data_IF_038654986004
#
_entry.id   IF_038654986004
#
_cell.length_a   1.000
_cell.length_b   1.000
_cell.length_c   1.000
_cell.angle_alpha   90.00
_cell.angle_beta   90.00
_cell.angle_gamma   90.00
#
_symmetry.space_group_name_H-M   'P 1'
#
loop_
_entity.id
_entity.type
_entity.pdbx_description
1 polymer ?
#
# COMPACT_ATOMS: atom_id res chain seq x y z
N UNK A 1 -41.81 -16.49 10.97
CA UNK A 1 -40.19 -16.82 11.51
C UNK A 1 -39.55 -18.09 11.03
N UNK A 2 -40.39 -18.91 9.95
CA UNK A 2 -39.16 -19.52 9.52
C UNK A 2 -38.39 -18.88 8.47
N UNK A 3 -38.93 -18.20 7.67
CA UNK A 3 -38.01 -17.54 7.24
C UNK A 3 -36.72 -17.07 7.23
N UNK A 4 -36.64 -15.76 8.24
CA UNK A 4 -36.34 -15.32 9.00
C UNK A 4 -34.64 -16.27 9.67
N UNK A 5 -35.17 -17.33 10.01
CA UNK A 5 -34.45 -18.51 10.31
C UNK A 5 -33.35 -19.36 8.91
N UNK A 6 -33.83 -19.07 7.79
CA UNK A 6 -33.31 -19.71 6.19
C UNK A 6 -32.26 -18.92 6.15
N UNK A 7 -32.52 -17.32 6.22
CA UNK A 7 -31.74 -16.26 5.85
C UNK A 7 -30.40 -16.44 6.87
N UNK A 8 -30.39 -16.80 8.06
CA UNK A 8 -29.46 -16.12 9.28
C UNK A 8 -28.50 -17.94 8.49
N UNK A 9 -28.74 -19.05 8.52
CA UNK A 9 -28.69 -20.08 8.49
C UNK A 9 -27.60 -20.30 6.95
N UNK A 10 -28.21 -19.42 6.08
CA UNK A 10 -27.54 -19.02 4.61
C UNK A 10 -26.45 -18.10 4.82
N UNK A 11 -26.75 -16.80 5.70
CA UNK A 11 -25.64 -16.10 5.92
C UNK A 11 -24.33 -16.45 6.85
N UNK A 12 -24.65 -17.28 7.66
CA UNK A 12 -23.50 -18.13 8.26
C UNK A 12 -22.94 -18.91 7.51
N UNK A 13 -23.40 -19.64 6.48
CA UNK A 13 -22.81 -20.89 5.55
C UNK A 13 -21.88 -20.10 4.51
N UNK A 14 -22.37 -18.38 4.61
CA UNK A 14 -21.60 -17.69 3.55
C UNK A 14 -20.16 -16.90 4.35
N UNK A 15 -20.23 -16.88 5.10
CA UNK A 15 -19.45 -16.61 6.06
C UNK A 15 -18.61 -17.51 6.29
N UNK A 16 -18.82 -18.48 6.88
CA UNK A 16 -17.74 -19.58 6.86
C UNK A 16 -16.97 -20.06 5.63
N UNK A 17 -17.85 -20.26 4.50
CA UNK A 17 -17.17 -20.09 3.09
C UNK A 17 -15.94 -18.78 2.97
N UNK A 18 -16.52 -17.70 3.38
CA UNK A 18 -15.77 -16.93 2.96
C UNK A 18 -14.32 -16.96 3.99
N UNK A 19 -14.41 -16.89 5.20
CA UNK A 19 -13.60 -17.64 5.83
C UNK A 19 -12.18 -18.39 5.73
N UNK A 20 -13.07 -19.79 5.20
CA UNK A 20 -11.94 -20.54 4.51
C UNK A 20 -11.69 -20.12 3.50
N UNK A 21 -12.35 -19.21 2.58
CA UNK A 21 -11.11 -19.03 1.29
C UNK A 21 -9.69 -17.98 1.81
N UNK A 22 -10.73 -16.87 2.51
CA UNK A 22 -9.62 -16.20 3.02
C UNK A 22 -8.42 -16.67 3.69
N UNK A 23 -8.31 -17.98 4.67
CA UNK A 23 -7.81 -18.34 5.76
C UNK A 23 -6.95 -19.64 3.89
N UNK A 24 -7.53 -20.04 3.60
CA UNK A 24 -6.32 -20.98 2.34
C UNK A 24 -5.58 -20.08 1.42
N UNK A 25 -6.09 -18.69 1.15
CA UNK A 25 -5.43 -17.48 0.37
C UNK A 25 -4.17 -17.53 1.13
N UNK A 26 -4.05 -17.31 2.87
CA UNK A 26 -2.69 -17.27 3.47
C UNK A 26 -1.71 -18.25 2.98
N UNK A 27 -2.15 -19.38 2.71
CA UNK A 27 -0.80 -20.21 2.62
C UNK A 27 -0.27 -20.58 0.57
N UNK A 28 -1.09 -19.62 0.21
CA UNK A 28 -0.41 -19.41 -1.00
C UNK A 28 0.78 -18.49 -1.35
N UNK A 29 1.74 -19.43 -0.68
CA UNK A 29 3.76 -18.95 -0.70
C UNK A 29 3.80 -19.06 -2.50
N UNK A 30 4.47 -17.67 -2.98
CA UNK A 30 4.75 -17.63 -3.97
C UNK A 30 4.32 -18.36 -5.58
N UNK A 31 4.91 -17.74 -6.51
CA UNK A 31 5.30 -17.42 -7.94
C UNK A 31 3.96 -17.28 -9.38
N UNK A 32 3.72 -16.05 -9.74
CA UNK A 32 3.19 -16.02 -10.94
C UNK A 32 2.14 -14.84 -10.88
N UNK A 33 3.05 -13.46 -11.21
CA UNK A 33 2.49 -12.58 -12.01
C UNK A 33 0.77 -12.27 -11.99
N UNK A 34 0.09 -12.22 -11.43
CA UNK A 34 -1.38 -12.04 -11.32
C UNK A 34 -1.71 -10.65 -10.35
N UNK A 35 -1.89 -9.28 -11.31
CA UNK A 35 -1.97 -8.36 -11.04
C UNK A 35 -3.11 -8.03 -11.06
N UNK A 36 -4.63 -8.91 -11.04
CA UNK A 36 -5.65 -8.70 -11.22
C UNK A 36 -6.38 -8.59 -10.06
N UNK A 37 -6.52 -8.61 -8.87
CA UNK A 37 -6.98 -8.51 -7.93
C UNK A 37 -6.01 -8.08 -6.46
N UNK A 38 -6.30 -6.98 -6.08
CA UNK A 38 -5.88 -6.06 -5.03
C UNK A 38 -5.91 -6.40 -3.86
N UNK A 39 -5.88 -7.97 -3.47
CA UNK A 39 -6.66 -8.83 -2.02
C UNK A 39 -5.00 -9.52 -1.82
N UNK A 40 -3.90 -9.44 -2.50
CA UNK A 40 -2.39 -10.08 -1.67
C UNK A 40 -1.93 -8.68 -0.32
N UNK A 41 -2.45 -8.98 0.55
CA UNK A 41 -2.08 -8.12 1.85
C UNK A 41 -0.16 -7.54 2.07
N UNK A 42 0.16 -8.02 1.05
CA UNK A 42 1.81 -7.87 1.11
C UNK A 42 1.60 -6.33 0.16
N UNK A 43 3.21 -5.35 0.55
CA UNK A 43 3.60 -4.66 0.14
C UNK A 43 3.80 -4.94 -1.69
N UNK A 44 3.13 -3.88 -2.46
CA UNK A 44 3.60 -4.21 -3.83
C UNK A 44 4.94 -3.85 -4.10
N UNK A 45 5.23 -4.62 -5.06
CA UNK A 45 6.55 -4.64 -5.80
C UNK A 45 7.33 -3.36 -5.85
N UNK A 46 7.09 -2.03 -5.92
CA UNK A 46 7.45 -0.77 -6.42
C UNK A 46 7.21 0.06 -5.29
N UNK A 47 6.30 -0.57 -4.04
CA UNK A 47 6.78 0.12 -3.15
C UNK A 47 7.54 -0.38 -2.51
N UNK A 48 7.98 -1.63 -2.17
CA UNK A 48 9.29 -2.14 -1.98
C UNK A 48 10.52 -1.89 -2.34
N UNK A 49 10.35 -1.73 -3.87
CA UNK A 49 11.63 -0.76 -4.50
C UNK A 49 11.72 0.74 -3.81
N UNK A 50 10.75 1.40 -3.83
CA UNK A 50 11.02 2.53 -3.26
C UNK A 50 11.62 3.09 -1.82
N UNK A 51 11.15 1.61 -0.87
CA UNK A 51 11.66 1.54 0.18
C UNK A 51 12.79 1.92 -0.04
N UNK A 52 13.63 0.36 -0.99
CA UNK A 52 15.16 0.44 -0.76
C UNK A 52 15.73 1.87 -1.19
N UNK A 53 14.81 2.56 -2.29
CA UNK A 53 15.98 3.87 -2.32
C UNK A 53 16.22 5.03 -1.49
N UNK A 54 14.86 4.78 -0.04
CA UNK A 54 14.52 5.42 0.61
C UNK A 54 16.01 4.84 1.48
N UNK A 55 15.91 4.05 2.14
CA UNK A 55 17.24 3.32 2.97
C UNK A 55 18.59 3.38 1.70
N UNK A 56 18.32 3.57 0.66
CA UNK A 56 20.22 3.34 0.37
C UNK A 56 20.41 4.91 0.00
N UNK A 57 19.77 5.69 -1.30
CA UNK A 57 20.42 6.77 -2.08
C UNK A 57 19.88 7.96 -0.87
N UNK A 58 18.41 7.86 -0.75
CA UNK A 58 18.02 9.08 0.33
C UNK A 58 18.75 9.14 1.41
N UNK A 59 19.11 8.19 1.90
CA UNK A 59 19.83 8.05 3.64
C UNK A 59 20.74 8.53 2.84
N UNK A 60 21.86 7.84 2.36
CA UNK A 60 22.90 9.02 2.06
C UNK A 60 22.83 10.01 1.46
N UNK A 61 22.11 10.62 1.08
CA UNK A 61 21.66 12.41 0.41
C UNK A 61 21.91 12.75 2.06
N UNK A 62 21.03 12.42 2.25
CA UNK A 62 20.52 12.88 4.29
C UNK A 62 21.64 13.22 4.97
N UNK A 63 22.33 12.04 5.02
CA UNK A 63 23.97 12.22 6.06
C UNK A 63 25.02 13.34 5.08
N UNK A 64 25.33 13.28 3.97
CA UNK A 64 26.26 14.52 3.44
C UNK A 64 25.44 15.76 3.96
N UNK A 65 23.62 15.96 3.31
CA UNK A 65 23.56 17.14 3.65
C UNK A 65 23.47 17.80 5.31
N UNK A 66 23.61 16.57 6.07
CA UNK A 66 23.86 16.80 7.58
C UNK A 66 25.30 17.30 7.48
N UNK A 67 26.27 16.98 6.44
CA UNK A 67 28.04 17.18 6.85
C UNK A 67 28.18 18.97 6.46
N UNK A 68 27.09 19.09 5.33
CA UNK A 68 27.10 20.19 4.47
C UNK A 68 26.35 21.77 6.00
N UNK A 69 25.31 20.50 6.63
CA UNK A 69 24.58 21.86 7.17
C UNK A 69 23.91 22.99 6.68
N UNK A 70 23.21 23.78 8.04
CA UNK A 70 22.73 25.08 7.18
C UNK A 70 21.54 24.73 6.63
N UNK A 71 21.59 25.97 5.53
CA UNK A 71 20.00 25.22 4.33
C UNK A 71 20.23 24.31 3.69
N UNK A 72 21.41 23.69 3.64
CA UNK A 72 21.39 22.55 3.02
C UNK A 72 21.24 21.40 3.83
N UNK A 73 21.37 21.58 4.71
CA UNK A 73 20.21 20.23 6.05
C UNK A 73 18.98 20.39 5.90
N UNK A 74 18.65 21.59 5.91
CA UNK A 74 17.16 21.97 6.76
C UNK A 74 16.48 22.18 5.17
N UNK A 75 17.17 22.31 3.53
CA UNK A 75 16.47 21.90 2.85
C UNK A 75 15.96 19.86 2.39
N UNK A 76 17.13 19.11 2.38
CA UNK A 76 17.24 18.10 3.25
C UNK A 76 16.38 17.23 3.88
N UNK A 77 15.59 18.16 4.68
CA UNK A 77 14.81 17.70 6.02
C UNK A 77 13.48 17.70 5.16
N UNK A 78 12.88 18.81 4.17
CA UNK A 78 12.14 19.09 3.46
C UNK A 78 12.02 17.96 2.50
N UNK A 79 12.75 17.33 1.88
CA UNK A 79 12.96 16.37 0.97
C UNK A 79 12.72 14.91 1.30
N UNK A 80 13.33 14.65 2.55
CA UNK A 80 13.07 13.65 3.17
C UNK A 80 11.26 13.15 3.56
N UNK A 81 10.49 14.55 4.39
CA UNK A 81 9.35 14.45 4.35
C UNK A 81 8.83 14.25 2.91
N UNK A 82 8.83 14.84 1.87
CA UNK A 82 8.17 14.91 0.79
C UNK A 82 8.40 12.86 0.13
N UNK A 83 9.31 12.05 0.58
CA UNK A 83 10.08 10.90 -0.16
C UNK A 83 8.62 10.31 0.89
N UNK A 84 8.58 10.51 1.99
CA UNK A 84 8.13 9.97 2.96
C UNK A 84 6.30 9.98 2.73
N UNK A 85 6.03 10.95 2.26
CA UNK A 85 4.49 11.40 1.57
C UNK A 85 4.05 10.64 0.57
N UNK A 86 5.50 10.57 0.01
CA UNK A 86 5.33 9.79 -1.85
C UNK A 86 5.19 8.82 -1.18
N UNK A 87 5.48 7.71 -0.54
CA UNK A 87 5.40 6.06 -0.25
C UNK A 87 4.19 5.98 0.29
N UNK A 88 3.94 6.91 1.36
CA UNK A 88 2.74 6.91 1.47
C UNK A 88 1.63 6.96 0.24
N UNK A 89 1.34 7.43 -0.89
CA UNK A 89 0.93 7.94 -1.98
C UNK A 89 0.89 6.63 -2.70
N UNK A 90 2.34 5.85 -2.48
CA UNK A 90 2.38 4.66 -3.65
C UNK A 90 1.94 3.24 -2.47
N UNK A 91 1.85 3.67 -1.87
CA UNK A 91 1.22 2.44 -0.59
C UNK A 91 -0.66 2.98 -1.13
N UNK A 92 -0.94 3.82 -1.21
CA UNK A 92 -2.51 4.34 -1.46
C UNK A 92 -2.82 3.79 -2.82
N UNK A 93 -1.97 4.00 -3.73
CA UNK A 93 -1.76 3.97 -4.80
C UNK A 93 -2.14 2.45 -5.41
N UNK A 94 -1.39 1.03 -4.44
CA UNK A 94 -1.42 0.14 -4.86
C UNK A 94 -2.97 -0.11 -4.76
N UNK A 95 -3.31 -0.20 -3.84
CA UNK A 95 -4.40 -0.69 -3.12
C UNK A 95 -5.53 0.29 -4.09
N UNK A 96 -5.78 1.03 -4.41
CA UNK A 96 -6.81 1.50 -5.69
C UNK A 96 -6.83 1.88 -6.88
N UNK A 97 -7.70 1.69 -7.83
CA UNK A 97 -8.28 2.35 -8.78
C UNK A 97 -7.71 3.57 -9.46
N UNK A 98 -7.05 3.85 -10.47
CA UNK A 98 -6.99 5.73 -10.92
C UNK A 98 -8.14 6.12 -10.75
N UNK A 99 -8.30 6.95 -9.85
CA UNK A 99 -9.89 7.74 -10.18
C UNK A 99 -10.01 8.80 -11.30
N UNK A 100 -11.36 8.86 -11.84
CA UNK A 100 -11.54 9.52 -12.78
C UNK A 100 -10.31 11.13 -12.91
N UNK A 101 -10.43 11.53 -13.91
CA UNK A 101 -9.50 12.55 -14.04
C UNK A 101 -9.84 13.99 -13.33
N UNK A 102 -11.02 14.18 -13.38
CA UNK A 102 -11.83 15.83 -12.42
C UNK A 102 -11.01 15.14 -10.76
N UNK A 103 -11.05 14.38 -10.48
CA UNK A 103 -10.69 13.86 -8.92
C UNK A 103 -8.85 13.73 -8.80
N UNK A 104 -8.67 13.42 -9.79
CA UNK A 104 -6.93 13.45 -9.61
C UNK A 104 -6.01 14.64 -9.05
N UNK A 105 -6.96 15.86 -8.84
CA UNK A 105 -6.17 17.22 -8.10
C UNK A 105 -6.22 16.73 -7.06
N UNK A 106 -7.47 16.39 -6.58
CA UNK A 106 -7.38 15.96 -5.05
C UNK A 106 -6.49 15.26 -4.13
N UNK A 107 -6.18 14.29 -4.87
CA UNK A 107 -5.12 13.08 -4.53
C UNK A 107 -3.77 13.61 -4.20
N UNK A 108 -3.62 14.44 -5.32
CA UNK A 108 -1.95 14.67 -5.63
C UNK A 108 -1.43 16.06 -4.28
N UNK A 109 -2.19 16.55 -4.15
CA UNK A 109 -2.20 17.70 -2.57
C UNK A 109 -2.28 16.99 -1.40
#
# INVERSE_FOLDING_TARGET
MAESHGLMERLEKAVIRLETVLSASCFSKSTGNDIVNGINGGIAAYVEAFDTLMTGTLEQYLKNSKILGGDVETHATLVENAFKAERVFLAYASQHQQPPEFNLCFISR
#
